data_IF_244688368529
#
_entry.id   IF_244688368529
#
_cell.length_a   1.000
_cell.length_b   1.000
_cell.length_c   1.000
_cell.angle_alpha   90.00
_cell.angle_beta   90.00
_cell.angle_gamma   90.00
#
_symmetry.space_group_name_H-M   'P 1'
#
loop_
_entity.id
_entity.type
_entity.pdbx_description
1 polymer ?
#
# COMPACT_ATOMS: atom_id res chain seq x y z
N UNK A 1 -0.16 6.74 -26.06
CA UNK A 1 0.49 8.40 -26.74
C UNK A 1 -0.56 9.02 -25.41
N UNK A 2 -1.76 8.89 -25.84
CA UNK A 2 -2.88 10.08 -25.01
C UNK A 2 -2.32 9.82 -23.20
N UNK A 3 -2.30 9.00 -23.08
CA UNK A 3 -2.18 8.59 -21.73
C UNK A 3 -0.58 9.18 -21.07
N UNK A 4 0.48 9.50 -21.39
CA UNK A 4 1.90 9.98 -21.17
C UNK A 4 1.68 11.80 -21.21
N UNK A 5 0.74 12.11 -22.29
CA UNK A 5 0.24 13.24 -23.24
C UNK A 5 -0.31 14.33 -21.86
N UNK A 6 -0.96 13.46 -20.72
CA UNK A 6 -2.21 14.01 -19.78
C UNK A 6 -1.69 14.31 -18.54
N UNK A 7 -0.02 14.14 -18.35
CA UNK A 7 0.56 14.84 -17.40
C UNK A 7 0.99 13.98 -16.13
N UNK A 8 1.41 13.64 -14.94
CA UNK A 8 1.25 12.75 -13.78
C UNK A 8 0.34 12.21 -13.98
N UNK A 9 0.06 10.66 -13.39
CA UNK A 9 -1.19 10.07 -13.28
C UNK A 9 -1.97 10.51 -11.80
N UNK A 10 -3.01 10.69 -11.74
CA UNK A 10 -3.76 10.95 -10.37
C UNK A 10 -4.07 9.84 -9.55
N UNK A 11 -3.68 8.63 -9.75
CA UNK A 11 -3.57 7.30 -8.94
C UNK A 11 -2.64 6.47 -9.19
N UNK A 12 -1.46 6.07 -8.50
CA UNK A 12 -0.49 5.47 -8.57
C UNK A 12 -0.61 4.42 -7.62
N UNK A 13 0.08 2.99 -8.45
CA UNK A 13 0.19 1.65 -7.58
C UNK A 13 1.11 1.90 -6.59
N UNK A 14 0.92 1.61 -5.48
CA UNK A 14 1.74 1.62 -4.34
C UNK A 14 2.14 0.20 -3.80
N UNK A 15 3.28 0.04 -3.21
CA UNK A 15 3.78 -0.63 -2.10
C UNK A 15 3.63 -0.25 -0.68
N UNK A 16 2.65 -1.37 0.39
CA UNK A 16 2.68 -0.72 1.22
C UNK A 16 3.50 -1.79 2.01
N UNK A 17 4.03 -0.93 3.63
CA UNK A 17 4.69 -2.09 4.62
C UNK A 17 3.57 -2.05 5.71
N UNK A 18 3.22 -3.05 6.28
CA UNK A 18 2.34 -3.71 7.69
C UNK A 18 3.40 -3.27 8.18
N UNK A 19 3.39 -2.34 9.70
CA UNK A 19 4.11 -1.91 10.74
C UNK A 19 3.77 -2.56 11.73
N UNK A 20 2.59 -2.95 12.16
CA UNK A 20 2.16 -3.89 12.94
C UNK A 20 0.99 -4.86 12.78
N UNK A 21 1.24 -5.98 12.45
CA UNK A 21 0.03 -7.01 12.57
C UNK A 21 -0.73 -7.29 13.86
N UNK A 22 -0.63 -6.99 14.90
CA UNK A 22 -0.99 -7.48 15.71
C UNK A 22 -2.36 -6.84 16.21
N UNK A 23 -3.74 -7.99 16.35
CA UNK A 23 -4.76 -7.56 16.61
C UNK A 23 -4.92 -6.72 18.13
N UNK A 24 -6.07 -6.03 18.54
CA UNK A 24 -6.38 -5.96 19.59
C UNK A 24 -6.47 -7.30 20.88
N UNK A 25 -6.01 -8.39 20.32
CA UNK A 25 -6.80 -9.33 21.23
C UNK A 25 -4.86 -10.38 21.44
N UNK A 26 -4.17 -9.38 20.88
CA UNK A 26 -2.37 -9.68 20.82
C UNK A 26 -2.05 -10.93 19.55
N UNK A 27 -3.03 -11.03 18.49
CA UNK A 27 -3.03 -12.63 17.70
C UNK A 27 -2.11 -11.19 15.87
N UNK A 28 -1.43 -12.34 15.99
CA UNK A 28 -0.83 -11.81 14.66
C UNK A 28 -1.74 -12.41 13.14
N UNK A 29 -1.28 -11.09 12.41
CA UNK A 29 -3.06 -10.77 11.27
C UNK A 29 -2.50 -10.87 10.19
N UNK A 30 -2.47 -11.79 9.33
CA UNK A 30 -2.15 -12.24 7.86
C UNK A 30 -3.11 -11.24 6.72
N UNK A 31 -2.93 -10.63 6.18
CA UNK A 31 -3.95 -9.83 5.21
C UNK A 31 -3.65 -10.55 4.21
N UNK A 32 -4.86 -10.63 3.23
CA UNK A 32 -4.96 -11.64 2.32
C UNK A 32 -5.10 -11.18 1.14
N UNK A 33 -5.75 -9.36 1.20
CA UNK A 33 -5.39 -9.21 -0.14
C UNK A 33 -6.94 -8.95 -0.86
N UNK A 34 -7.23 -8.24 -1.74
CA UNK A 34 -8.39 -8.54 -2.82
C UNK A 34 -9.34 -7.45 -2.53
N UNK A 35 -9.94 -7.06 -1.34
CA UNK A 35 -10.40 -5.89 -0.85
C UNK A 35 -10.83 -5.12 -0.10
N UNK A 36 -9.98 -5.22 0.85
CA UNK A 36 -9.20 -4.89 2.58
C UNK A 36 -9.25 -2.91 2.09
N UNK A 37 -10.00 -1.85 2.87
CA UNK A 37 -9.95 -0.60 2.78
C UNK A 37 -8.54 -0.32 3.00
N UNK A 38 -7.60 0.74 2.08
CA UNK A 38 -6.81 1.19 3.06
C UNK A 38 -7.68 2.92 3.72
N UNK A 39 -7.00 3.53 4.31
CA UNK A 39 -7.57 4.65 5.08
C UNK A 39 -7.00 5.17 5.31
N UNK A 40 -6.61 6.67 5.67
CA UNK A 40 -6.08 7.89 6.15
C UNK A 40 -5.66 7.31 7.80
N UNK A 41 -4.58 7.98 8.30
CA UNK A 41 -4.24 7.54 9.11
C UNK A 41 -5.05 7.74 10.42
N UNK A 42 -5.98 8.68 10.53
CA UNK A 42 -6.66 9.06 11.76
C UNK A 42 -8.48 8.42 11.05
N UNK A 43 -8.64 7.42 10.03
CA UNK A 43 -9.35 6.15 9.82
C UNK A 43 -10.40 6.66 8.49
N UNK A 44 -9.90 7.53 8.19
CA UNK A 44 -10.63 8.24 7.24
C UNK A 44 -10.70 7.32 5.98
N UNK A 45 -12.07 7.53 4.72
CA UNK A 45 -11.86 6.64 3.75
C UNK A 45 -11.22 7.46 2.76
N UNK A 46 -10.48 6.70 1.74
CA UNK A 46 -9.31 7.25 0.63
C UNK A 46 -10.28 7.32 -0.30
N UNK A 47 -10.80 8.13 -0.88
CA UNK A 47 -11.08 7.94 -2.77
C UNK A 47 -10.28 8.92 -3.33
N UNK A 48 -9.91 8.69 -5.19
CA UNK A 48 -10.01 9.55 -5.79
C UNK A 48 -11.06 10.22 -6.50
N UNK A 49 -10.50 11.28 -7.49
CA UNK A 49 -11.56 12.29 -8.45
C UNK A 49 -12.42 11.03 -9.14
N UNK A 50 -12.51 9.95 -9.13
CA UNK A 50 -13.78 9.45 -9.80
C UNK A 50 -14.27 8.62 -8.67
N UNK A 51 -14.47 8.91 -7.65
CA UNK A 51 -15.29 8.18 -6.56
C UNK A 51 -14.82 6.73 -6.27
N UNK A 52 -13.71 6.39 -6.46
CA UNK A 52 -13.20 4.78 -6.21
C UNK A 52 -12.14 5.06 -5.09
N UNK A 53 -12.47 3.90 -4.51
CA UNK A 53 -12.63 3.82 -3.01
C UNK A 53 -10.71 2.93 -2.95
N UNK A 54 -9.49 3.91 -2.70
CA UNK A 54 -8.21 2.66 -2.50
C UNK A 54 -8.23 1.52 -1.47
N UNK A 55 -8.03 0.64 -1.95
CA UNK A 55 -8.00 -0.97 -0.95
C UNK A 55 -6.89 -1.63 -1.87
N UNK A 56 -6.54 -2.62 -1.06
CA UNK A 56 -5.79 -3.85 -1.12
C UNK A 56 -5.78 -4.43 -1.98
N UNK A 57 -5.18 -4.45 -3.46
CA UNK A 57 -5.32 -6.09 -4.59
C UNK A 57 -4.30 -7.03 -4.32
N UNK A 58 -3.60 -6.66 -3.97
CA UNK A 58 -2.28 -8.27 -3.16
C UNK A 58 -1.89 -7.73 -1.73
N UNK A 59 -1.66 -8.86 -1.53
CA UNK A 59 -0.95 -8.82 -0.20
C UNK A 59 -0.13 -10.43 -0.15
N UNK A 60 0.98 -10.30 0.66
CA UNK A 60 1.96 -11.08 1.41
C UNK A 60 3.23 -11.10 2.20
N UNK A 61 3.69 -11.55 2.48
CA UNK A 61 5.01 -11.94 3.09
C UNK A 61 5.75 -11.44 1.99
N UNK A 62 7.01 -10.56 2.61
CA UNK A 62 8.55 -10.05 1.89
C UNK A 62 9.46 -10.73 2.76
N UNK A 63 9.52 -11.99 2.50
CA UNK A 63 10.92 -12.26 3.21
C UNK A 63 12.22 -11.58 2.95
N UNK A 64 12.54 -10.90 1.86
CA UNK A 64 13.99 -10.29 1.93
C UNK A 64 13.65 -8.94 2.45
N UNK A 65 12.40 -8.19 2.62
CA UNK A 65 11.94 -7.04 3.78
C UNK A 65 11.70 -6.96 4.93
N UNK A 66 11.54 -8.88 5.46
CA UNK A 66 11.11 -9.27 6.50
C UNK A 66 10.12 -8.33 7.35
N UNK A 67 8.65 -8.25 5.83
CA UNK A 67 7.28 -7.53 6.32
C UNK A 67 6.57 -8.28 5.73
N UNK A 68 4.95 -7.79 5.92
CA UNK A 68 3.99 -8.31 4.87
C UNK A 68 3.58 -7.03 4.38
N UNK A 69 3.84 -7.51 3.40
CA UNK A 69 3.37 -6.22 2.13
C UNK A 69 2.04 -6.13 1.26
N UNK A 70 1.65 -5.18 1.06
CA UNK A 70 0.35 -4.69 0.27
C UNK A 70 0.31 -4.06 -0.74
N UNK A 71 -0.44 -4.51 -1.99
CA UNK A 71 -0.36 -3.32 -2.69
C UNK A 71 -1.43 -2.46 -2.76
N UNK A 72 -1.55 -1.14 -2.81
CA UNK A 72 -2.90 -0.55 -3.85
C UNK A 72 -2.69 0.71 -4.65
N UNK A 73 -3.94 1.11 -4.93
CA UNK A 73 -3.88 2.44 -5.39
C UNK A 73 -4.36 3.44 -4.82
N UNK A 74 -3.53 4.35 -4.88
CA UNK A 74 -3.29 5.49 -4.12
C UNK A 74 -3.42 7.03 -5.10
N UNK A 75 -4.50 7.75 -4.38
CA UNK A 75 -4.33 9.45 -4.63
C UNK A 75 -2.83 9.48 -5.19
N UNK A 76 -2.32 10.27 -5.44
CA UNK A 76 -0.97 10.81 -6.05
C UNK A 76 -0.27 11.44 -4.57
N UNK A 77 -1.07 12.52 -4.33
CA UNK A 77 -1.00 13.28 -2.87
C UNK A 77 -0.54 11.87 -1.58
N UNK A 78 -1.01 10.87 -1.76
CA UNK A 78 -0.53 10.23 -0.35
C UNK A 78 -0.34 8.71 -1.15
N UNK A 79 0.71 9.38 -2.13
CA UNK A 79 2.00 7.77 -2.96
C UNK A 79 3.32 8.21 -2.27
N UNK A 80 3.65 8.69 -1.31
CA UNK A 80 5.10 9.71 -1.47
C UNK A 80 5.62 8.23 -0.70
N UNK A 81 6.62 7.90 -0.34
CA UNK A 81 7.12 7.18 0.69
C UNK A 81 7.45 7.83 1.69
N UNK A 82 6.89 7.06 3.09
CA UNK A 82 6.68 7.20 4.34
C UNK A 82 5.29 7.65 4.50
N UNK A 83 4.24 7.99 3.72
CA UNK A 83 3.17 8.09 4.17
C UNK A 83 2.69 7.07 4.84
N UNK A 84 1.89 7.78 6.27
CA UNK A 84 1.08 6.65 7.00
C UNK A 84 -0.19 6.82 6.71
N UNK A 85 -0.64 5.22 7.00
CA UNK A 85 -1.70 4.90 6.45
C UNK A 85 -2.39 4.19 7.13
N UNK A 86 -3.70 3.21 7.03
CA UNK A 86 -3.90 2.18 7.67
C UNK A 86 -4.41 1.28 6.96
N UNK A 87 -4.66 -0.05 7.03
CA UNK A 87 -5.57 -0.97 6.36
C UNK A 87 -6.38 -1.32 7.70
N UNK A 88 -7.97 -1.70 6.92
CA UNK A 88 -9.07 -2.21 7.82
C UNK A 88 -8.83 -3.42 7.29
N UNK A 89 -8.62 -4.00 8.45
CA UNK A 89 -8.75 -6.38 8.04
C UNK A 89 -9.56 -6.52 9.65
N UNK A 90 -10.72 -7.26 9.18
CA UNK A 90 -11.62 -8.16 10.14
C UNK A 90 -11.77 -7.28 11.17
N UNK A 91 -12.50 -6.13 11.02
CA UNK A 91 -12.75 -5.35 11.91
C UNK A 91 -12.32 -3.95 12.32
N UNK A 92 -10.77 -4.35 12.01
CA UNK A 92 -9.49 -3.76 12.62
C UNK A 92 -8.76 -2.78 11.90
N UNK A 93 -8.02 -1.99 12.31
CA UNK A 93 -6.84 -1.13 12.17
C UNK A 93 -5.25 -1.21 12.08
N UNK A 94 -4.70 -1.49 10.95
CA UNK A 94 -3.72 -2.11 11.00
C UNK A 94 -2.55 -0.72 10.29
N UNK A 95 -1.58 -0.41 11.07
CA UNK A 95 -0.47 0.78 10.90
C UNK A 95 0.20 0.10 9.31
N UNK A 96 -0.18 1.14 8.60
CA UNK A 96 0.67 0.93 6.62
C UNK A 96 1.12 1.89 6.84
N UNK A 97 2.90 1.71 5.82
CA UNK A 97 3.08 2.63 5.46
C UNK A 97 3.77 2.38 3.96
N UNK A 98 3.60 3.65 2.92
CA UNK A 98 3.91 3.46 1.72
C UNK A 98 5.07 3.47 1.60
N UNK A 99 5.69 2.24 0.96
CA UNK A 99 7.01 1.91 0.71
C UNK A 99 7.38 3.02 -0.36
N UNK A 100 6.54 2.98 -1.89
CA UNK A 100 6.57 3.45 -3.06
C UNK A 100 6.23 2.83 -4.02
N UNK A 101 6.80 3.33 -5.22
CA UNK A 101 5.67 2.72 -6.66
C UNK A 101 7.44 1.70 -7.28
N UNK A 102 8.52 1.79 -6.14
CA UNK A 102 9.18 0.87 -6.92
C UNK A 102 9.45 -0.18 -6.31
N UNK A 103 10.26 -1.44 -6.47
CA UNK A 103 10.51 -2.29 -6.40
C UNK A 103 11.29 -1.58 -4.36
N UNK A 104 10.66 -2.70 -3.53
CA UNK A 104 10.89 -2.65 -2.10
C UNK A 104 12.34 -3.49 -1.38
N UNK A 105 12.84 -3.89 -2.48
CA UNK A 105 13.82 -5.25 -2.44
C UNK A 105 14.52 -4.70 -3.94
N UNK A 106 15.71 -4.68 -3.73
CA UNK A 106 16.66 -4.08 -5.18
C UNK A 106 16.19 -3.10 -6.23
N UNK A 107 15.71 -1.88 -5.26
CA UNK A 107 15.38 -0.70 -5.91
C UNK A 107 16.54 -0.27 -7.60
N UNK A 108 17.37 -0.31 -7.56
CA UNK A 108 18.27 -0.46 -8.30
C UNK A 108 18.46 -1.24 -9.94
N UNK A 109 17.72 -2.40 -8.89
CA UNK A 109 17.82 -3.39 -10.48
C UNK A 109 19.18 -3.95 -10.20
N UNK A 110 20.08 -3.97 -9.48
CA UNK A 110 21.49 -4.36 -9.28
C UNK A 110 22.20 -5.53 -9.73
N UNK A 111 21.08 -6.27 -9.57
CA UNK A 111 21.16 -7.65 -9.51
C UNK A 111 20.71 -8.76 -10.72
N UNK A 112 20.25 -7.41 -11.70
CA UNK A 112 19.54 -8.39 -13.64
C UNK A 112 20.74 -7.39 -14.00
N UNK A 113 21.61 -7.10 -13.89
CA UNK A 113 22.35 -5.91 -14.77
C UNK A 113 24.06 -6.27 -15.09
N UNK A 114 24.07 -7.48 -15.08
CA UNK A 114 25.05 -8.65 -15.30
C UNK A 114 25.62 -7.89 -16.82
#
# INVERSE_FOLDING_TARGET
>A
LAARQAGDPEVLMCTLTVEDQTDGGGRQRHMMGGNEPILTADGGRITDSHGRVSRVTSAGYGPSVGRHLLMSYLPSELSSPGTDLQVMYMNELFPVRVAGTAAVFDPDDSRLKG
#
